data_IF_336208384530
#
_entry.id   IF_336208384530
#
_cell.length_a   1.000
_cell.length_b   1.000
_cell.length_c   1.000
_cell.angle_alpha   90.00
_cell.angle_beta   90.00
_cell.angle_gamma   90.00
#
_symmetry.space_group_name_H-M   'P 1'
#
loop_
_entity.id
_entity.type
_entity.pdbx_description
1 polymer ?
#
# COMPACT_ATOMS: atom_id res chain seq x y z
N UNK A 1 9.65 -22.59 -12.04
CA UNK A 1 9.20 -20.89 -12.22
C UNK A 1 8.69 -20.69 -11.61
N UNK A 2 7.14 -20.85 -12.12
CA UNK A 2 6.33 -19.99 -11.84
C UNK A 2 5.74 -20.20 -10.46
N UNK A 3 5.54 -21.03 -10.23
CA UNK A 3 5.47 -21.53 -8.12
C UNK A 3 6.55 -20.74 -7.39
N UNK A 4 7.75 -20.42 -8.27
CA UNK A 4 8.85 -20.47 -7.26
C UNK A 4 8.79 -18.46 -7.04
N UNK A 5 8.46 -18.12 -8.31
CA UNK A 5 8.24 -16.48 -8.17
C UNK A 5 6.90 -15.86 -7.44
N UNK A 6 5.63 -16.96 -7.82
CA UNK A 6 4.99 -15.97 -7.05
C UNK A 6 4.84 -16.58 -4.73
N UNK A 7 5.60 -17.54 -5.13
CA UNK A 7 6.08 -17.73 -3.17
C UNK A 7 6.82 -16.44 -2.58
N UNK A 8 8.43 -16.24 -3.73
CA UNK A 8 8.99 -15.21 -3.57
C UNK A 8 8.17 -13.74 -3.32
N UNK A 9 7.96 -14.06 -4.22
CA UNK A 9 6.71 -12.30 -4.28
C UNK A 9 5.88 -12.44 -2.79
N UNK A 10 4.88 -13.15 -2.84
CA UNK A 10 4.58 -13.42 -1.47
C UNK A 10 5.07 -13.37 -0.25
N UNK A 11 6.13 -14.10 -0.18
CA UNK A 11 7.35 -14.34 1.49
C UNK A 11 7.92 -12.25 1.51
N UNK A 12 8.28 -12.02 -0.02
CA UNK A 12 8.56 -10.15 0.22
C UNK A 12 7.24 -9.52 0.51
N UNK A 13 6.23 -9.64 -0.13
CA UNK A 13 5.09 -8.78 0.37
C UNK A 13 4.66 -8.76 1.90
N UNK A 14 4.71 -10.09 2.65
CA UNK A 14 4.27 -10.30 4.16
C UNK A 14 5.55 -10.14 4.78
N UNK A 15 6.95 -10.21 4.26
CA UNK A 15 8.10 -9.22 5.19
C UNK A 15 8.46 -7.95 5.33
N UNK A 16 7.41 -7.40 4.31
CA UNK A 16 7.58 -6.02 4.06
C UNK A 16 6.40 -5.31 4.95
N UNK A 17 5.32 -6.02 5.07
CA UNK A 17 4.34 -5.64 5.57
C UNK A 17 4.75 -6.12 7.14
N UNK A 18 5.59 -6.96 7.68
CA UNK A 18 5.75 -6.90 8.63
C UNK A 18 6.89 -5.87 8.87
N UNK A 19 7.80 -5.62 8.40
CA UNK A 19 8.84 -4.33 8.88
C UNK A 19 7.88 -3.23 8.90
N UNK A 20 6.77 -2.93 7.95
CA UNK A 20 6.19 -1.46 8.35
C UNK A 20 4.99 -1.85 9.73
N UNK A 21 4.79 -2.55 9.70
CA UNK A 21 4.03 -2.71 10.99
C UNK A 21 4.95 -2.99 12.00
N UNK A 22 6.13 -3.22 12.29
CA UNK A 22 7.02 -3.63 13.43
C UNK A 22 7.47 -1.69 13.35
N UNK A 23 7.49 -1.23 12.56
CA UNK A 23 8.19 0.27 12.49
C UNK A 23 7.07 0.77 13.41
N UNK A 24 5.60 0.94 12.83
CA UNK A 24 4.21 1.37 13.71
C UNK A 24 4.15 0.86 14.85
N UNK A 25 4.86 -0.24 15.85
CA UNK A 25 4.70 -0.55 17.27
C UNK A 25 6.65 0.53 17.71
N UNK A 26 7.76 0.94 17.23
CA UNK A 26 7.83 1.43 17.24
C UNK A 26 8.34 2.90 17.76
N UNK A 27 9.28 3.39 18.91
CA UNK A 27 8.78 4.74 19.03
C UNK A 27 9.47 5.33 17.96
N UNK A 28 8.50 6.84 17.65
CA UNK A 28 8.59 7.84 16.30
C UNK A 28 10.14 8.01 16.47
N UNK A 29 11.06 8.68 17.60
CA UNK A 29 12.07 9.12 17.59
C UNK A 29 13.21 8.04 17.02
N UNK A 30 13.26 7.13 17.28
CA UNK A 30 13.99 5.94 16.91
C UNK A 30 13.56 5.88 15.67
N UNK A 31 12.45 5.59 15.18
CA UNK A 31 11.66 5.48 13.09
C UNK A 31 12.47 6.22 12.53
N UNK A 32 12.55 7.63 13.10
CA UNK A 32 12.73 8.66 12.40
C UNK A 32 14.81 8.60 12.53
N UNK A 33 15.08 7.91 13.25
CA UNK A 33 16.98 7.68 13.83
C UNK A 33 16.87 6.70 12.47
N UNK A 34 16.41 5.90 12.22
CA UNK A 34 16.75 4.37 11.69
C UNK A 34 17.12 4.83 9.78
N UNK A 35 16.04 6.18 9.32
CA UNK A 35 16.28 6.41 8.07
C UNK A 35 16.94 8.44 8.21
N UNK A 36 17.93 8.22 7.36
CA UNK A 36 18.72 9.16 7.09
C UNK A 36 17.81 10.19 6.56
N UNK A 37 17.83 11.66 7.13
CA UNK A 37 16.59 12.67 6.44
C UNK A 37 15.00 12.50 6.63
N UNK A 38 14.90 12.04 7.05
CA UNK A 38 13.46 11.83 7.59
C UNK A 38 12.99 12.38 8.93
N UNK A 39 14.09 12.93 9.65
CA UNK A 39 14.30 14.17 10.74
C UNK A 39 14.02 15.36 10.17
N UNK A 40 14.71 15.70 9.17
CA UNK A 40 14.46 17.26 7.93
C UNK A 40 13.35 17.27 7.44
N UNK A 41 12.80 15.99 6.77
CA UNK A 41 11.36 16.34 5.88
C UNK A 41 10.29 16.89 6.85
N UNK A 42 9.63 17.66 6.02
CA UNK A 42 8.65 18.65 6.97
C UNK A 42 7.23 17.46 6.78
N UNK A 43 7.64 16.21 6.03
CA UNK A 43 6.31 15.39 5.86
C UNK A 43 7.16 14.12 5.19
N UNK A 44 7.95 13.43 5.96
CA UNK A 44 8.68 12.18 5.53
C UNK A 44 7.76 11.21 4.83
N UNK A 45 6.43 11.30 5.18
CA UNK A 45 5.30 10.25 4.35
C UNK A 45 5.32 10.46 2.86
N UNK A 46 5.10 11.96 2.49
CA UNK A 46 5.08 12.78 1.32
C UNK A 46 5.66 12.23 -0.11
N UNK A 47 7.06 12.37 -0.09
CA UNK A 47 7.85 11.89 -1.34
C UNK A 47 7.65 10.52 -1.58
N UNK A 48 7.09 10.04 -0.09
CA UNK A 48 7.59 8.13 -0.87
C UNK A 48 6.13 8.25 -1.54
N UNK A 49 4.94 8.39 -0.72
CA UNK A 49 3.67 8.32 -0.90
C UNK A 49 3.59 9.00 -2.53
N UNK A 50 4.05 9.76 -3.04
CA UNK A 50 4.05 11.27 -4.51
C UNK A 50 4.70 10.17 -5.27
N UNK A 51 5.91 9.76 -5.26
CA UNK A 51 6.72 9.37 -5.74
C UNK A 51 6.28 7.23 -6.39
N UNK A 52 6.31 7.00 -5.63
CA UNK A 52 5.97 5.39 -5.54
C UNK A 52 4.34 5.07 -5.18
N UNK A 53 3.55 5.66 -4.61
CA UNK A 53 2.23 5.00 -4.25
C UNK A 53 1.64 5.48 -5.43
N UNK A 54 1.31 7.12 -5.93
CA UNK A 54 0.11 7.41 -7.12
C UNK A 54 0.69 7.38 -8.37
N UNK A 55 1.56 6.61 -8.97
CA UNK A 55 1.78 5.81 -9.69
C UNK A 55 1.58 4.95 -9.86
N UNK A 56 1.65 3.81 -8.78
CA UNK A 56 1.06 2.49 -8.98
C UNK A 56 -0.24 2.54 -8.31
N UNK A 57 -0.48 3.54 -7.64
CA UNK A 57 -2.20 3.53 -7.62
C UNK A 57 -2.81 3.85 -9.10
N UNK A 58 -2.54 4.75 -9.96
CA UNK A 58 -2.69 4.75 -11.37
C UNK A 58 -2.11 3.48 -12.30
N UNK A 59 -1.80 2.67 -11.74
CA UNK A 59 -1.90 1.62 -12.55
C UNK A 59 -2.64 0.71 -12.48
N UNK A 60 -2.71 0.37 -11.15
CA UNK A 60 -3.52 -0.72 -10.86
C UNK A 60 -5.56 -0.59 -11.36
N UNK A 61 -5.66 1.15 -11.06
CA UNK A 61 -6.98 1.48 -11.69
C UNK A 61 -6.89 1.40 -13.26
N UNK A 62 -6.05 1.70 -14.37
CA UNK A 62 -6.25 1.23 -15.64
C UNK A 62 -6.17 -0.24 -15.67
N UNK A 63 -5.41 -0.63 -14.91
CA UNK A 63 -5.58 -2.75 -15.00
C UNK A 63 -7.24 -2.82 -14.95
N UNK A 64 -7.81 -1.92 -13.70
CA UNK A 64 -9.33 -2.61 -13.38
C UNK A 64 -10.29 -2.03 -14.66
N UNK A 65 -9.69 -0.81 -14.95
CA UNK A 65 -10.55 -0.14 -16.41
C UNK A 65 -10.67 -1.20 -17.35
N UNK A 66 -9.28 -1.48 -18.07
CA UNK A 66 -9.03 -2.29 -19.03
C UNK A 66 -9.35 -3.57 -18.81
N UNK A 67 -9.82 -4.57 -17.70
CA UNK A 67 -10.49 -5.30 -17.45
C UNK A 67 -12.11 -5.27 -17.79
N UNK A 68 -12.14 -4.57 -17.50
CA UNK A 68 -14.08 -3.98 -17.70
C UNK A 68 -14.19 -3.87 -19.22
N UNK A 69 -13.36 -3.06 -19.78
CA UNK A 69 -13.48 -3.15 -21.16
C UNK A 69 -13.66 -3.97 -21.65
N UNK A 70 -12.64 -4.86 -21.37
CA UNK A 70 -12.54 -6.37 -21.88
C UNK A 70 -13.32 -7.40 -21.29
N UNK A 71 -14.22 -7.15 -20.44
CA UNK A 71 -15.21 -7.69 -19.69
C UNK A 71 -14.90 -9.04 -19.08
N UNK A 72 -13.58 -8.86 -18.43
CA UNK A 72 -12.86 -9.83 -17.93
C UNK A 72 -13.54 -10.53 -16.38
N UNK A 73 -13.14 -11.94 -16.40
CA UNK A 73 -14.44 -12.24 -15.37
C UNK A 73 -13.35 -12.31 -14.15
N UNK A 74 -13.87 -10.99 -13.69
CA UNK A 74 -13.20 -10.49 -12.40
C UNK A 74 -13.81 -10.91 -10.92
N UNK A 75 -13.25 -11.73 -10.04
CA UNK A 75 -13.79 -11.70 -8.42
C UNK A 75 -14.16 -10.55 -7.84
N UNK A 76 -15.55 -10.05 -7.93
CA UNK A 76 -15.59 -9.05 -7.20
C UNK A 76 -15.10 -9.27 -5.65
N UNK A 77 -15.80 -10.01 -5.23
CA UNK A 77 -15.12 -10.01 -3.82
C UNK A 77 -13.37 -9.34 -3.39
N UNK A 78 -12.36 -10.25 -4.06
CA UNK A 78 -10.97 -9.90 -4.38
C UNK A 78 -10.56 -8.03 -4.80
N UNK A 79 -11.12 -7.72 -5.40
CA UNK A 79 -11.20 -6.46 -5.91
C UNK A 79 -12.43 -5.61 -4.69
N UNK A 80 -13.53 -5.65 -4.32
CA UNK A 80 -13.40 -4.78 -3.05
C UNK A 80 -12.71 -4.96 -1.42
N UNK A 81 -11.83 -5.94 -1.40
CA UNK A 81 -11.06 -5.99 -0.22
C UNK A 81 -9.89 -5.16 -0.56
N UNK A 82 -9.01 -5.73 -1.84
CA UNK A 82 -8.48 -4.44 -2.51
C UNK A 82 -8.53 -2.97 -2.10
N UNK A 83 -9.48 -2.55 -2.85
CA UNK A 83 -10.24 -1.50 -3.12
C UNK A 83 -10.14 -0.63 -1.40
N UNK A 84 -11.21 -1.16 -0.62
CA UNK A 84 -11.18 -1.39 0.65
C UNK A 84 -9.91 -1.19 1.26
N UNK A 85 -8.92 -1.97 1.29
CA UNK A 85 -7.63 -2.01 1.95
C UNK A 85 -6.30 -0.58 1.35
N UNK A 86 -6.88 -0.04 0.38
CA UNK A 86 -5.81 0.31 -0.40
C UNK A 86 -6.49 2.00 -0.02
N UNK A 87 -8.12 2.52 0.59
CA UNK A 87 -8.13 3.33 1.16
C UNK A 87 -7.48 4.13 2.47
N UNK A 88 -7.01 3.38 3.35
CA UNK A 88 -6.69 4.33 4.10
C UNK A 88 -5.09 4.82 3.79
N UNK A 89 -4.27 4.35 3.31
CA UNK A 89 -3.21 4.90 2.44
C UNK A 89 -3.35 6.31 2.06
N UNK A 90 -4.37 6.21 0.72
CA UNK A 90 -5.17 7.58 0.64
C UNK A 90 -5.55 8.73 1.15
N UNK A 91 -6.37 8.26 2.19
CA UNK A 91 -6.33 9.32 3.08
C UNK A 91 -5.29 9.76 4.02
N UNK A 92 -4.60 9.56 4.21
CA UNK A 92 -3.53 9.07 4.56
C UNK A 92 -2.43 10.80 4.15
N UNK A 93 -2.42 10.21 2.63
CA UNK A 93 -1.58 10.65 1.58
C UNK A 93 -2.36 11.98 1.28
N UNK A 94 -3.76 12.18 1.17
CA UNK A 94 -4.55 13.38 0.82
C UNK A 94 -4.75 14.07 2.16
N UNK A 95 -4.48 13.56 3.42
CA UNK A 95 -4.46 14.46 4.71
C UNK A 95 -3.55 15.27 4.38
N UNK A 96 -3.99 16.85 3.61
CA UNK A 96 -2.71 17.91 3.73
C UNK A 96 -3.05 18.36 4.87
N UNK A 97 -1.72 18.52 5.68
CA UNK A 97 -1.61 19.48 6.83
C UNK A 97 -1.69 20.63 6.68
N UNK A 98 -3.18 21.45 6.51
CA UNK A 98 -3.69 22.97 6.89
C UNK A 98 -3.97 22.91 8.26
N UNK A 99 -4.19 21.59 8.93
CA UNK A 99 -4.63 21.89 10.34
C UNK A 99 -2.87 22.37 10.81
N UNK A 100 -3.27 23.70 11.70
CA UNK A 100 -2.05 23.98 12.30
C UNK A 100 -1.66 22.84 13.31
N UNK A 101 -0.28 21.87 12.81
CA UNK A 101 0.00 21.06 13.48
C UNK A 101 1.32 21.85 14.22
N UNK A 102 0.60 21.91 15.50
CA UNK A 102 1.89 22.21 16.40
C UNK A 102 2.02 20.89 16.77
N UNK A 103 3.49 20.69 16.04
CA UNK A 103 4.43 19.61 15.72
C UNK A 103 4.80 19.10 17.10
N UNK A 104 4.00 19.03 18.07
CA UNK A 104 4.30 18.52 19.63
C UNK A 104 4.78 17.01 19.16
N UNK A 105 5.91 16.55 19.92
CA UNK A 105 6.07 15.21 19.50
C UNK A 105 5.12 13.90 19.56
N UNK A 106 4.02 14.26 20.47
CA UNK A 106 2.67 13.44 20.49
C UNK A 106 2.27 13.67 19.40
N UNK A 107 1.93 14.24 18.53
CA UNK A 107 0.88 14.75 17.21
C UNK A 107 2.05 14.05 16.24
N UNK A 108 3.14 14.02 16.00
CA UNK A 108 4.10 13.48 15.09
C UNK A 108 3.81 11.82 15.35
N UNK A 109 4.12 11.45 16.11
CA UNK A 109 4.05 10.30 16.40
C UNK A 109 2.94 9.18 16.08
N UNK A 110 1.66 10.19 16.13
CA UNK A 110 0.27 9.77 16.02
C UNK A 110 0.26 9.73 14.24
N UNK A 111 0.74 10.15 14.10
CA UNK A 111 0.67 10.43 12.52
C UNK A 111 1.94 9.23 11.70
N UNK A 112 2.99 9.40 12.34
CA UNK A 112 3.68 8.16 11.90
C UNK A 112 3.01 6.72 12.39
N UNK A 113 2.60 6.55 13.22
CA UNK A 113 1.56 5.02 13.27
C UNK A 113 0.77 4.95 12.47
N UNK A 114 -0.09 6.31 12.46
CA UNK A 114 -0.85 5.99 11.04
C UNK A 114 -0.89 5.66 9.66
N UNK A 115 -0.09 6.65 9.14
CA UNK A 115 1.17 6.66 8.21
C UNK A 115 1.69 4.69 7.97
N UNK A 116 2.08 3.82 8.81
CA UNK A 116 2.67 3.08 8.82
C UNK A 116 1.47 1.29 8.94
N UNK A 117 0.95 1.84 9.66
CA UNK A 117 -0.93 1.10 9.62
C UNK A 117 -1.33 0.78 7.81
N UNK A 118 -1.41 2.11 7.52
CA UNK A 118 -1.89 2.77 6.27
C UNK A 118 -1.61 1.78 5.21
N UNK A 119 0.24 1.91 4.94
CA UNK A 119 0.96 1.26 4.63
C UNK A 119 0.87 0.03 4.21
N UNK A 120 0.46 -1.04 5.95
CA UNK A 120 0.16 -2.53 6.04
C UNK A 120 -0.59 -2.42 5.43
N UNK A 121 -2.06 -2.29 5.35
CA UNK A 121 -3.28 -2.06 4.89
C UNK A 121 -2.77 -2.20 3.18
N UNK A 122 -2.54 -1.27 2.62
CA UNK A 122 -2.10 -1.04 1.41
C UNK A 122 -1.16 -2.05 0.65
N UNK A 123 -0.20 -2.39 1.44
CA UNK A 123 0.35 -3.62 1.36
C UNK A 123 0.22 -5.06 0.90
N UNK A 124 -0.89 -5.45 1.91
CA UNK A 124 -2.29 -6.43 1.93
C UNK A 124 -2.46 -6.23 0.63
N UNK A 125 -3.48 -5.25 0.57
CA UNK A 125 -4.29 -4.66 -0.66
C UNK A 125 -3.56 -5.22 -2.37
N UNK A 126 -2.58 -5.03 -2.41
CA UNK A 126 -1.48 -5.36 -3.19
C UNK A 126 -1.52 -6.95 -3.35
N UNK A 127 -1.71 -7.45 -2.18
CA UNK A 127 -1.28 -9.59 -2.22
C UNK A 127 -3.05 -9.66 -2.90
N UNK A 128 -3.97 -8.95 -2.73
CA UNK A 128 -5.41 -9.03 -3.18
C UNK A 128 -5.27 -9.10 -4.43
N UNK A 129 -4.94 -7.90 -5.02
CA UNK A 129 -4.54 -7.55 -6.53
C UNK A 129 -3.39 -8.49 -7.22
N UNK A 130 -2.77 -9.20 -6.74
CA UNK A 130 -2.43 -10.27 -7.54
C UNK A 130 -2.92 -11.66 -7.34
N UNK A 131 -3.91 -12.08 -6.67
CA UNK A 131 -4.71 -12.75 -6.39
C UNK A 131 -5.40 -12.67 -7.37
N UNK A 132 -6.40 -11.39 -7.47
CA UNK A 132 -7.62 -11.30 -8.49
C UNK A 132 -6.87 -11.06 -10.00
N UNK A 133 -5.40 -11.00 -10.33
CA UNK A 133 -4.76 -11.59 -11.97
C UNK A 133 -4.82 -12.51 -11.71
N UNK A 134 -4.06 -13.16 -10.94
CA UNK A 134 -4.34 -14.85 -11.24
C UNK A 134 -5.12 -15.37 -11.36
N UNK A 135 -6.44 -15.09 -10.80
CA UNK A 135 -7.82 -15.87 -10.43
C UNK A 135 -8.20 -15.68 -11.93
N UNK A 136 -8.44 -14.24 -12.15
CA UNK A 136 -8.60 -14.31 -13.93
C UNK A 136 -7.51 -14.64 -14.73
N UNK A 137 -6.48 -14.31 -14.81
CA UNK A 137 -5.72 -14.92 -15.94
C UNK A 137 -6.50 -16.58 -15.86
N UNK A 138 -6.20 -17.27 -14.89
CA UNK A 138 -6.60 -19.03 -14.95
C UNK A 138 -8.04 -19.33 -15.52
N UNK A 139 -8.78 -18.14 -15.46
CA UNK A 139 -10.32 -17.85 -16.17
C UNK A 139 -10.53 -18.10 -17.41
N UNK A 140 -9.77 -16.97 -17.63
CA UNK A 140 -9.15 -16.78 -19.06
C UNK A 140 -8.81 -17.75 -20.13
N UNK A 141 -7.86 -18.54 -19.75
CA UNK A 141 -6.62 -19.47 -20.34
C UNK A 141 -8.04 -20.99 -20.13
N UNK A 142 -8.73 -21.05 -19.16
CA UNK A 142 -9.93 -22.06 -19.28
C UNK A 142 -11.41 -21.84 -20.26
N UNK A 143 -11.25 -20.84 -20.67
CA UNK A 143 -12.12 -20.30 -22.00
C UNK A 143 -11.41 -20.29 -23.50
N UNK A 144 -10.33 -20.43 -23.56
CA UNK A 144 -9.62 -20.96 -24.52
C UNK A 144 -8.87 -22.12 -24.53
#
# INVERSE_FOLDING_TARGET
MRKIVTTTLILFLVAFSLFFAWVAITPADFAMSLIPGWNTTILPPHFFLSFFITPWLLFTALIYLWAFIKKWPLNRLLVIIHVLLSIPLVIVFLYKTDVDLNFSAENTALIFKAFFLATTAFVIAQVFFMLQLITTYKKLKARH
#
